data_IF_069529157399
#
_entry.id   IF_069529157399
#
_cell.length_a   1.000
_cell.length_b   1.000
_cell.length_c   1.000
_cell.angle_alpha   90.00
_cell.angle_beta   90.00
_cell.angle_gamma   90.00
#
_symmetry.space_group_name_H-M   'P 1'
#
loop_
_entity.id
_entity.type
_entity.pdbx_description
1 polymer ?
#
# COMPACT_ATOMS: atom_id res chain seq x y z
N UNK A 1 20.86 14.00 9.35
CA UNK A 1 20.58 14.24 10.38
C UNK A 1 19.02 13.58 10.41
N UNK A 2 18.30 13.07 11.00
CA UNK A 2 16.97 12.45 11.31
C UNK A 2 16.07 13.26 11.62
N UNK A 3 14.55 13.49 10.56
CA UNK A 3 14.17 14.35 10.63
C UNK A 3 12.58 14.26 11.48
N UNK A 4 12.12 14.46 12.31
CA UNK A 4 10.72 14.41 12.68
C UNK A 4 9.81 13.84 11.84
N UNK A 5 8.87 13.11 12.40
CA UNK A 5 8.06 12.88 11.10
C UNK A 5 7.24 13.60 10.59
N UNK A 6 6.67 14.50 10.96
CA UNK A 6 5.96 16.29 10.62
C UNK A 6 7.35 16.93 9.88
N UNK A 7 7.99 16.70 9.47
CA UNK A 7 9.39 17.20 8.68
C UNK A 7 9.36 16.52 7.58
N UNK A 8 9.16 15.23 7.58
CA UNK A 8 9.56 14.25 6.82
C UNK A 8 8.02 14.31 5.79
N UNK A 9 6.95 14.14 6.56
CA UNK A 9 5.77 14.37 5.83
C UNK A 9 6.25 15.58 4.61
N UNK A 10 6.87 16.73 4.89
CA UNK A 10 6.77 17.88 3.86
C UNK A 10 8.01 18.02 3.16
N UNK A 11 9.37 17.42 4.20
CA UNK A 11 10.46 16.83 3.15
C UNK A 11 11.07 15.60 3.26
N UNK A 12 10.57 14.97 2.20
CA UNK A 12 11.48 13.29 2.70
C UNK A 12 12.96 13.51 2.49
N UNK A 13 13.13 12.76 3.77
CA UNK A 13 14.69 12.76 4.26
C UNK A 13 15.92 12.52 2.96
N UNK A 14 15.57 11.83 1.82
CA UNK A 14 16.96 11.35 0.87
C UNK A 14 16.59 12.28 0.12
N UNK A 15 15.69 13.25 -0.56
CA UNK A 15 16.09 14.43 -1.84
C UNK A 15 16.97 15.11 -1.22
N UNK A 16 17.99 14.74 -1.87
CA UNK A 16 19.52 15.85 -2.30
C UNK A 16 18.44 16.60 -3.02
N UNK A 17 18.11 18.00 -2.27
CA UNK A 17 17.67 19.15 -3.29
C UNK A 17 18.71 19.56 -4.26
N UNK A 18 19.99 19.07 -3.99
CA UNK A 18 21.15 19.68 -5.19
C UNK A 18 20.54 18.90 -6.31
N UNK A 19 19.89 18.05 -6.81
CA UNK A 19 19.86 17.64 -8.13
C UNK A 19 18.61 18.60 -8.91
N UNK A 20 18.08 19.54 -7.88
CA UNK A 20 17.22 20.26 -8.80
C UNK A 20 18.28 21.68 -9.42
N UNK A 21 18.27 21.52 -11.05
CA UNK A 21 19.04 22.23 -11.53
C UNK A 21 18.87 23.80 -10.73
N UNK A 22 17.93 24.11 -10.79
CA UNK A 22 17.04 25.64 -10.41
C UNK A 22 16.92 26.17 -9.25
N UNK A 23 17.34 24.85 -8.15
CA UNK A 23 17.20 25.29 -6.68
C UNK A 23 15.82 24.84 -6.12
N UNK A 24 14.71 23.88 -6.89
CA UNK A 24 13.11 23.91 -6.11
C UNK A 24 13.18 23.57 -5.19
N UNK A 25 13.09 24.05 -3.95
CA UNK A 25 12.26 23.60 -2.44
C UNK A 25 10.99 22.61 -3.20
N UNK A 26 10.47 22.22 -3.94
CA UNK A 26 9.66 21.42 -4.43
C UNK A 26 9.79 20.74 -5.47
N UNK A 27 9.49 19.45 -5.96
CA UNK A 27 9.90 18.35 -6.63
C UNK A 27 8.78 19.20 -8.06
N UNK A 28 9.81 19.46 -9.51
CA UNK A 28 8.88 20.03 -10.34
C UNK A 28 7.92 18.93 -10.90
N UNK A 29 6.79 19.02 -11.36
CA UNK A 29 5.94 18.01 -12.63
C UNK A 29 6.38 17.69 -13.48
N UNK A 30 6.78 16.75 -14.10
CA UNK A 30 7.46 16.59 -14.98
C UNK A 30 6.26 16.06 -16.40
N UNK A 31 5.83 16.69 -17.02
CA UNK A 31 4.94 16.69 -17.84
C UNK A 31 5.42 16.37 -19.51
N UNK A 32 5.93 15.08 -19.06
CA UNK A 32 6.53 14.71 -20.83
C UNK A 32 6.49 13.26 -20.88
N UNK A 33 6.31 12.77 -21.64
CA UNK A 33 5.93 11.91 -22.41
C UNK A 33 7.19 10.65 -22.49
N UNK A 34 8.49 12.15 -23.11
CA UNK A 34 9.67 10.80 -23.92
C UNK A 34 10.91 11.51 -23.01
N UNK A 35 12.21 11.06 -22.94
CA UNK A 35 13.05 11.99 -21.65
C UNK A 35 14.65 11.64 -23.08
N UNK A 36 15.25 12.61 -22.69
CA UNK A 36 16.41 12.63 -24.40
C UNK A 36 17.90 12.08 -23.54
N UNK A 37 18.15 11.12 -24.57
CA UNK A 37 19.39 10.27 -24.01
C UNK A 37 20.35 11.21 -24.73
N UNK A 38 21.49 10.85 -24.16
CA UNK A 38 23.00 11.47 -24.08
C UNK A 38 23.63 11.16 -25.24
N UNK A 39 23.55 9.82 -25.75
CA UNK A 39 23.83 9.05 -26.35
C UNK A 39 23.68 7.52 -26.63
N UNK A 40 23.62 6.58 -27.97
CA UNK A 40 23.33 5.39 -28.05
C UNK A 40 23.35 5.07 -26.98
N UNK A 41 22.40 4.33 -26.15
CA UNK A 41 22.69 2.86 -25.00
C UNK A 41 23.01 3.96 -23.73
N UNK A 42 22.76 4.81 -23.39
CA UNK A 42 23.20 6.51 -22.79
C UNK A 42 21.48 6.31 -21.91
N UNK A 43 21.31 6.35 -21.13
CA UNK A 43 19.95 7.24 -20.18
C UNK A 43 20.50 7.90 -19.30
N UNK A 44 19.77 9.22 -18.69
CA UNK A 44 19.69 9.71 -17.65
C UNK A 44 18.52 9.41 -16.49
N UNK A 45 18.22 7.46 -17.00
CA UNK A 45 17.63 7.10 -15.52
C UNK A 45 16.17 6.47 -16.05
N UNK A 46 15.71 7.73 -16.90
CA UNK A 46 14.12 7.80 -17.45
C UNK A 46 14.30 7.63 -18.97
N UNK A 47 13.15 7.12 -19.71
CA UNK A 47 12.72 7.00 -20.81
C UNK A 47 12.19 7.38 -21.34
N UNK A 48 10.84 6.91 -20.85
CA UNK A 48 9.17 7.01 -21.07
C UNK A 48 8.20 6.94 -20.11
N UNK A 49 7.32 7.54 -19.82
CA UNK A 49 6.69 8.16 -18.45
C UNK A 49 5.73 7.36 -18.21
N UNK A 50 5.24 6.67 -19.29
CA UNK A 50 4.70 4.87 -18.76
C UNK A 50 5.28 3.75 -18.14
N UNK A 51 6.59 4.01 -18.78
CA UNK A 51 7.38 3.28 -17.54
C UNK A 51 7.47 3.69 -16.27
N UNK A 52 8.56 4.71 -16.77
CA UNK A 52 8.91 5.71 -15.19
C UNK A 52 9.21 7.25 -15.65
N UNK A 53 8.28 7.62 -14.45
CA UNK A 53 8.64 9.12 -14.59
C UNK A 53 9.02 10.27 -12.99
N UNK A 54 9.91 10.99 -13.45
CA UNK A 54 10.39 11.38 -12.01
C UNK A 54 9.26 11.95 -10.79
N UNK A 55 8.27 12.45 -11.42
CA UNK A 55 7.13 12.89 -10.33
C UNK A 55 6.02 11.78 -9.59
N UNK A 56 6.24 10.38 -10.33
CA UNK A 56 5.42 9.43 -9.82
C UNK A 56 7.11 8.58 -8.85
N UNK A 57 7.91 8.64 -9.38
CA UNK A 57 8.99 8.49 -8.63
C UNK A 57 9.44 9.09 -6.92
N UNK A 58 9.14 9.73 -7.19
CA UNK A 58 9.01 10.79 -5.98
C UNK A 58 7.82 10.32 -5.11
N UNK A 59 6.74 10.38 -5.68
CA UNK A 59 5.69 10.27 -4.49
C UNK A 59 6.01 8.90 -4.04
N UNK A 60 5.92 7.94 -4.83
CA UNK A 60 6.74 6.17 -3.94
C UNK A 60 7.54 6.93 -3.19
N UNK A 61 8.84 7.16 -3.12
CA UNK A 61 10.09 7.32 -2.15
C UNK A 61 9.38 7.87 -0.94
N UNK A 62 8.40 8.88 -1.21
CA UNK A 62 7.94 9.43 0.08
C UNK A 62 6.96 8.82 0.90
N UNK A 63 6.24 7.98 -0.09
CA UNK A 63 5.29 6.69 0.78
C UNK A 63 5.61 6.33 1.70
N UNK A 64 7.40 5.45 1.06
CA UNK A 64 8.11 4.14 1.18
C UNK A 64 8.79 4.79 2.77
N UNK A 65 9.30 6.17 2.73
CA UNK A 65 9.56 6.77 3.76
C UNK A 65 9.02 6.84 4.36
N UNK A 66 7.65 7.83 4.91
CA UNK A 66 6.79 7.12 5.40
C UNK A 66 6.35 6.52 6.31
N UNK A 67 5.87 5.52 5.31
CA UNK A 67 5.37 4.03 6.11
C UNK A 67 6.44 3.28 6.44
N UNK A 68 8.23 3.48 6.15
CA UNK A 68 8.77 2.29 6.49
C UNK A 68 9.16 1.07 5.48
N UNK A 69 8.59 1.49 4.23
CA UNK A 69 8.42 0.54 3.80
C UNK A 69 10.22 0.66 2.71
N UNK A 70 10.11 -0.60 1.91
CA UNK A 70 11.05 -1.30 1.29
C UNK A 70 11.02 -0.49 -0.55
N UNK A 71 9.74 -0.83 -0.37
CA UNK A 71 9.71 0.16 -1.90
C UNK A 71 8.00 0.58 -2.15
N UNK A 72 7.56 1.29 -3.07
CA UNK A 72 6.21 1.52 -3.00
C UNK A 72 5.62 1.49 -4.72
N UNK A 73 4.42 0.86 -4.86
CA UNK A 73 3.92 1.63 -6.09
C UNK A 73 2.72 2.03 -6.16
N UNK A 74 2.74 3.38 -7.06
CA UNK A 74 1.88 4.63 -7.43
C UNK A 74 0.86 3.89 -8.21
N UNK A 75 -0.36 4.19 -7.86
CA UNK A 75 -2.13 3.52 -9.12
C UNK A 75 -2.73 4.58 -9.34
N UNK A 76 -3.25 4.40 -10.24
CA UNK A 76 -4.66 4.96 -10.64
C UNK A 76 -5.36 5.48 -9.66
N UNK A 77 -5.95 4.70 -8.74
CA UNK A 77 -6.87 4.78 -7.63
C UNK A 77 -6.27 3.76 -6.73
N UNK A 78 -7.27 3.94 -5.25
CA UNK A 78 -6.69 2.95 -4.26
C UNK A 78 -7.75 1.44 -4.69
N UNK A 79 -8.67 1.53 -5.51
CA UNK A 79 -8.74 0.24 -6.61
C UNK A 79 -8.35 -0.40 -6.75
N UNK A 80 -7.04 0.16 -7.92
CA UNK A 80 -6.51 0.05 -8.09
C UNK A 80 -5.20 -0.53 -7.84
N UNK A 81 -4.96 -0.18 -6.90
CA UNK A 81 -4.23 -0.65 -5.76
C UNK A 81 -4.47 -1.95 -5.05
N UNK A 82 -5.44 -1.95 -4.61
CA UNK A 82 -5.99 -3.18 -4.18
C UNK A 82 -6.37 -4.40 -4.92
N UNK A 83 -6.73 -4.26 -6.67
CA UNK A 83 -6.56 -5.19 -7.69
C UNK A 83 -5.64 -5.44 -7.93
N UNK A 84 -4.29 -4.58 -7.59
CA UNK A 84 -2.82 -5.75 -8.05
C UNK A 84 -2.28 -5.87 -6.67
N UNK A 85 -2.43 -5.53 -5.76
CA UNK A 85 -2.43 -6.45 -4.55
C UNK A 85 -2.86 -8.66 -4.62
N UNK A 86 -4.29 -8.29 -5.50
CA UNK A 86 -4.79 -9.32 -6.11
C UNK A 86 -4.27 -10.25 -6.73
N UNK A 87 -3.65 -10.08 -7.40
CA UNK A 87 -2.99 -10.49 -8.69
C UNK A 87 -1.29 -11.20 -7.92
N UNK A 88 -1.33 -11.08 -6.79
CA UNK A 88 -0.20 -11.83 -6.36
C UNK A 88 -1.02 -13.26 -6.04
N UNK A 89 -2.10 -13.23 -5.76
CA UNK A 89 -2.65 -14.55 -6.00
C UNK A 89 -3.44 -15.53 -7.27
N UNK A 90 -3.66 -16.74 -6.60
CA UNK A 90 -4.36 -17.81 -7.99
C UNK A 90 -5.30 -18.23 -7.61
N UNK A 91 -6.38 -18.41 -8.55
CA UNK A 91 -7.37 -19.55 -8.41
C UNK A 91 -7.13 -20.49 -7.68
N UNK A 92 -8.55 -20.95 -6.64
CA UNK A 92 -7.86 -21.61 -5.17
C UNK A 92 -7.59 -21.52 -3.96
N UNK A 93 -6.71 -19.84 -3.90
CA UNK A 93 -5.97 -19.56 -2.87
C UNK A 93 -7.40 -19.16 -2.25
N UNK A 94 -7.00 -18.96 -1.16
CA UNK A 94 -8.33 -18.14 0.02
C UNK A 94 -7.35 -17.10 1.24
N UNK A 95 -8.25 -16.28 0.87
CA UNK A 95 -8.12 -14.55 1.75
C UNK A 95 -8.95 -14.58 2.98
N UNK A 96 -8.30 -14.35 4.49
CA UNK A 96 -9.34 -14.00 4.98
C UNK A 96 -9.60 -12.38 5.55
N UNK A 97 -10.63 -12.03 5.37
CA UNK A 97 -10.92 -10.21 5.03
C UNK A 97 -11.58 -9.70 6.15
N UNK A 98 -11.55 -8.79 7.15
CA UNK A 98 -12.49 -8.07 7.76
C UNK A 98 -13.89 -8.13 6.95
N UNK A 99 -14.73 -8.39 8.24
CA UNK A 99 -16.50 -8.27 7.59
C UNK A 99 -16.98 -6.80 7.67
N UNK A 100 -16.35 -5.88 7.63
CA UNK A 100 -16.32 -4.73 7.67
C UNK A 100 -15.61 -3.81 6.67
N UNK A 101 -15.20 -3.71 5.59
CA UNK A 101 -14.54 -3.10 4.57
C UNK A 101 -15.10 -1.73 3.75
N UNK A 102 -14.62 -1.48 2.70
CA UNK A 102 -15.05 -0.42 2.20
C UNK A 102 -15.82 -0.66 0.99
N UNK A 103 -17.13 -0.67 0.83
CA UNK A 103 -17.58 -1.08 -0.06
C UNK A 103 -17.02 -1.61 -1.69
N UNK A 104 -16.04 -0.86 -1.94
CA UNK A 104 -15.43 -1.11 -3.51
C UNK A 104 -15.06 -2.80 -3.37
N UNK A 105 -13.71 -3.00 -2.20
CA UNK A 105 -13.32 -3.28 -2.20
C UNK A 105 -14.07 -5.39 -2.01
N UNK A 106 -15.34 -4.82 -1.03
CA UNK A 106 -16.09 -6.05 -1.33
C UNK A 106 -16.70 -6.29 -2.55
N UNK A 107 -16.92 -5.53 -3.47
CA UNK A 107 -18.12 -5.62 -4.34
C UNK A 107 -16.43 -6.16 -5.57
N UNK A 108 -15.19 -5.83 -5.70
CA UNK A 108 -13.85 -6.14 -6.39
C UNK A 108 -13.81 -7.86 -5.99
N UNK A 109 -13.98 -8.22 -4.80
CA UNK A 109 -13.52 -9.55 -4.03
C UNK A 109 -14.31 -10.14 -4.51
N UNK A 110 -16.05 -9.63 -4.91
CA UNK A 110 -16.85 -10.72 -5.37
C UNK A 110 -16.93 -10.78 -6.94
N UNK A 111 -16.19 -10.24 -7.36
CA UNK A 111 -15.38 -10.38 -8.96
C UNK A 111 -14.58 -11.33 -9.01
N UNK A 112 -13.20 -11.30 -8.15
CA UNK A 112 -12.16 -11.98 -8.08
C UNK A 112 -12.88 -13.53 -7.71
N UNK A 113 -13.89 -13.80 -6.83
CA UNK A 113 -14.68 -14.95 -6.53
C UNK A 113 -14.87 -15.62 -7.66
N UNK A 114 -15.74 -14.79 -8.73
CA UNK A 114 -15.80 -15.63 -9.92
C UNK A 114 -14.81 -16.12 -10.66
N UNK A 115 -13.93 -15.83 -10.40
CA UNK A 115 -12.17 -15.68 -10.95
C UNK A 115 -11.65 -17.12 -10.40
N UNK A 116 -12.06 -17.01 -9.33
CA UNK A 116 -11.95 -18.60 -8.40
C UNK A 116 -11.13 -18.29 -7.09
N UNK A 117 -10.69 -16.98 -6.76
CA UNK A 117 -10.39 -16.83 -5.63
C UNK A 117 -11.16 -16.98 -4.49
N UNK A 118 -10.87 -17.17 -3.24
CA UNK A 118 -12.00 -17.92 -1.80
C UNK A 118 -11.64 -16.81 -0.61
N UNK A 119 -12.90 -16.09 -0.36
CA UNK A 119 -12.60 -15.19 0.69
C UNK A 119 -13.56 -15.57 1.66
N UNK A 120 -13.06 -15.60 3.15
CA UNK A 120 -13.94 -15.35 4.02
C UNK A 120 -13.77 -13.97 4.57
N UNK A 121 -14.57 -13.73 5.26
CA UNK A 121 -15.22 -12.55 6.15
C UNK A 121 -15.38 -12.94 7.55
N UNK A 122 -14.85 -11.88 8.43
CA UNK A 122 -14.61 -12.16 9.84
C UNK A 122 -14.36 -10.66 10.71
N UNK A 123 -14.92 -10.79 11.93
CA UNK A 123 -15.01 -9.90 12.91
C UNK A 123 -13.28 -10.23 12.94
N UNK A 124 -12.60 -9.55 12.70
CA UNK A 124 -11.07 -8.84 12.90
C UNK A 124 -10.76 -8.35 14.36
N UNK A 125 -11.99 -8.25 15.17
CA UNK A 125 -11.66 -7.27 16.84
C UNK A 125 -11.66 -8.50 17.59
N UNK A 126 -12.09 -10.23 16.73
CA UNK A 126 -12.45 -11.04 17.83
C UNK A 126 -11.35 -12.29 17.33
N UNK A 127 -10.33 -12.36 17.71
CA UNK A 127 -9.31 -13.00 17.13
C UNK A 127 -9.73 -14.79 17.48
N UNK A 128 -10.21 -14.80 18.82
CA UNK A 128 -10.98 -16.43 18.64
C UNK A 128 -11.28 -16.92 17.56
N UNK A 129 -11.92 -15.93 16.47
CA UNK A 129 -12.83 -16.94 15.80
C UNK A 129 -12.39 -17.04 14.25
N UNK A 130 -11.08 -15.95 14.36
CA UNK A 130 -10.16 -16.16 13.25
C UNK A 130 -9.62 -17.34 12.92
N UNK A 131 -8.77 -18.38 13.74
CA UNK A 131 -8.40 -19.32 13.35
C UNK A 131 -9.46 -19.95 13.10
N UNK A 132 -10.69 -20.40 13.35
CA UNK A 132 -11.28 -21.88 12.46
C UNK A 132 -11.21 -21.55 11.46
N UNK A 133 -11.07 -19.82 10.02
CA UNK A 133 -11.04 -19.26 9.03
C UNK A 133 -9.69 -20.06 8.01
N UNK A 134 -8.88 -20.59 9.00
CA UNK A 134 -7.28 -21.01 8.31
C UNK A 134 -7.68 -22.18 7.88
N UNK A 135 -7.06 -21.99 6.62
CA UNK A 135 -6.92 -23.09 5.93
C UNK A 135 -6.01 -23.78 4.86
N UNK A 136 -5.82 -24.90 4.51
CA UNK A 136 -4.39 -25.19 3.64
C UNK A 136 -4.03 -24.15 2.47
N UNK A 137 -5.66 -23.49 1.89
CA UNK A 137 -4.99 -22.81 0.44
C UNK A 137 -5.09 -21.65 1.08
N UNK A 138 -5.31 -20.77 2.48
CA UNK A 138 -5.09 -19.99 3.44
C UNK A 138 -3.93 -19.13 2.69
N UNK A 139 -4.03 -18.11 2.10
CA UNK A 139 -2.26 -17.39 1.52
C UNK A 139 -2.20 -15.65 2.07
N UNK A 140 -3.73 -15.08 2.59
CA UNK A 140 -3.50 -13.64 3.29
C UNK A 140 -4.50 -13.83 4.25
N UNK A 141 -4.30 -12.79 4.80
CA UNK A 141 -5.15 -11.55 5.47
C UNK A 141 -5.32 -10.27 4.94
N UNK A 142 -6.78 -10.23 5.05
CA UNK A 142 -7.09 -8.37 4.30
C UNK A 142 -7.94 -7.43 5.37
N UNK A 143 -7.07 -6.75 5.63
CA UNK A 143 -7.61 -5.96 6.71
C UNK A 143 -7.83 -4.25 6.69
N UNK A 144 -8.70 -3.66 6.50
CA UNK A 144 -9.22 -2.50 6.49
C UNK A 144 -9.23 -1.59 8.05
N UNK A 145 -8.19 -0.90 8.74
CA UNK A 145 -8.79 -0.41 10.49
C UNK A 145 -7.93 1.02 10.68
N UNK A 146 -8.34 1.92 10.68
CA UNK A 146 -9.99 1.66 11.08
C UNK A 146 -11.01 1.45 10.26
N UNK A 147 -11.98 0.83 10.08
CA UNK A 147 -12.75 0.36 9.06
C UNK A 147 -13.91 1.28 8.61
N UNK A 148 -13.78 1.42 7.23
CA UNK A 148 -15.69 1.71 7.03
C UNK A 148 -16.88 1.23 6.51
N UNK A 149 -17.99 1.54 7.05
CA UNK A 149 -18.13 2.31 7.83
C UNK A 149 -18.55 2.68 8.94
N UNK A 150 -18.07 1.64 9.88
CA UNK A 150 -17.95 1.21 10.87
C UNK A 150 -17.26 1.73 12.41
N UNK A 151 -15.96 1.76 11.77
CA UNK A 151 -14.71 2.50 12.61
C UNK A 151 -14.61 1.04 13.27
N UNK A 152 -14.48 -0.02 12.93
CA UNK A 152 -13.88 -0.77 13.82
C UNK A 152 -12.81 -1.01 14.01
N UNK A 153 -11.42 -1.17 15.02
CA UNK A 153 -10.53 -1.03 15.09
C UNK A 153 -9.92 -2.64 15.30
N UNK A 154 -8.94 -3.41 14.91
CA UNK A 154 -8.39 -4.35 14.12
C UNK A 154 -6.54 -4.57 14.97
N UNK A 155 -6.70 -5.30 16.42
CA UNK A 155 -5.00 -5.17 16.78
C UNK A 155 -4.47 -5.74 16.18
N UNK A 156 -3.58 -5.01 15.06
CA UNK A 156 -2.86 -5.49 13.32
C UNK A 156 -1.44 -6.08 14.61
N UNK A 157 -0.72 -6.06 15.75
CA UNK A 157 0.21 -6.37 16.44
C UNK A 157 -0.46 -8.16 16.44
N UNK A 158 -1.62 -8.80 17.31
CA UNK A 158 -2.26 -9.72 17.72
C UNK A 158 -2.16 -10.56 15.81
N UNK A 159 -2.67 -10.02 15.56
CA UNK A 159 -2.99 -10.80 14.02
C UNK A 159 -1.78 -10.89 13.19
N UNK A 160 -0.69 -9.68 13.02
CA UNK A 160 0.47 -10.19 13.05
C UNK A 160 1.09 -11.21 12.94
N UNK A 161 1.12 -11.32 14.82
CA UNK A 161 1.64 -12.46 15.36
C UNK A 161 1.07 -13.54 14.67
N UNK A 162 -0.20 -14.15 14.84
CA UNK A 162 -1.21 -15.37 13.85
C UNK A 162 -0.74 -15.09 12.66
N UNK A 163 -0.50 -14.43 11.75
CA UNK A 163 -0.06 -14.81 10.05
C UNK A 163 1.51 -15.01 10.21
N UNK A 164 2.31 -14.89 11.55
CA UNK A 164 3.09 -14.95 11.16
C UNK A 164 3.66 -16.28 11.52
N UNK A 165 3.14 -17.45 12.63
CA UNK A 165 2.63 -18.25 13.03
C UNK A 165 2.15 -19.71 11.89
N UNK A 166 1.22 -18.84 11.11
CA UNK A 166 0.56 -19.20 9.80
C UNK A 166 1.13 -19.46 8.46
N UNK A 167 2.03 -18.64 8.13
CA UNK A 167 2.92 -18.09 7.03
C UNK A 167 2.17 -17.39 6.09
N UNK A 168 1.09 -16.20 6.54
CA UNK A 168 0.00 -16.17 6.22
C UNK A 168 0.90 -14.26 5.75
N UNK A 169 0.31 -13.56 4.74
CA UNK A 169 0.35 -12.20 4.52
C UNK A 169 -0.17 -11.39 5.31
N UNK A 170 0.13 -10.68 5.55
CA UNK A 170 -0.98 -9.42 6.53
C UNK A 170 -1.10 -7.88 5.24
N UNK A 171 -2.35 -8.15 4.65
CA UNK A 171 -2.65 -6.94 3.76
C UNK A 171 -3.44 -6.04 4.75
N UNK A 172 -2.74 -4.46 4.98
CA UNK A 172 -3.64 -3.40 5.23
C UNK A 172 -4.14 -2.28 4.44
N UNK A 173 -5.24 -1.92 4.52
CA UNK A 173 -5.50 -0.78 4.00
C UNK A 173 -5.66 0.20 5.10
N UNK A 174 -4.84 0.85 5.59
CA UNK A 174 -4.74 1.99 6.13
C UNK A 174 -5.05 3.62 5.58
N UNK A 175 -5.82 3.95 4.73
CA UNK A 175 -6.34 4.72 4.05
C UNK A 175 -6.87 5.64 4.91
N UNK A 176 -7.49 5.11 6.57
CA UNK A 176 -8.27 6.11 7.23
C UNK A 176 -7.29 6.78 8.19
N UNK A 177 -6.43 6.31 8.69
CA UNK A 177 -5.01 6.87 9.36
C UNK A 177 -4.68 7.56 8.96
N UNK A 178 -3.99 6.75 7.55
CA UNK A 178 -2.47 7.46 7.16
C UNK A 178 -1.13 7.04 7.75
N UNK A 179 0.15 7.23 7.21
CA UNK A 179 1.51 7.21 7.72
C UNK A 179 1.35 7.88 9.39
N UNK A 180 0.30 8.89 9.53
CA UNK A 180 1.08 9.83 10.64
C UNK A 180 0.39 9.17 11.76
N UNK A 181 -0.90 8.69 11.82
CA UNK A 181 -1.38 7.84 13.13
C UNK A 181 -1.57 6.53 12.90
N UNK A 182 -1.43 5.59 11.71
CA UNK A 182 -0.64 4.39 12.05
C UNK A 182 0.56 3.97 10.95
N UNK A 183 1.32 2.92 11.62
CA UNK A 183 2.23 2.51 10.63
C UNK A 183 2.15 1.27 10.56
N UNK A 184 0.94 0.14 9.33
CA UNK A 184 1.41 -0.87 9.92
C UNK A 184 2.20 -1.68 9.57
N UNK A 185 3.33 -1.74 8.90
CA UNK A 185 4.60 -1.97 8.61
C UNK A 185 5.66 -2.64 9.61
N UNK A 186 5.36 -1.18 10.64
CA UNK A 186 6.29 -1.44 12.01
C UNK A 186 5.46 -2.11 13.08
N UNK A 187 4.11 -2.57 12.49
CA UNK A 187 3.09 -3.33 13.62
C UNK A 187 3.24 -5.20 13.09
N UNK A 188 3.74 -4.96 11.31
CA UNK A 188 4.27 -6.25 11.28
C UNK A 188 3.29 -6.65 9.57
N UNK A 189 2.95 -5.62 9.78
CA UNK A 189 2.23 -6.24 7.98
C UNK A 189 3.04 -6.30 7.06
N UNK A 190 3.09 -6.70 6.01
CA UNK A 190 3.59 -6.59 4.62
C UNK A 190 3.25 -6.46 3.38
N UNK A 191 2.12 -6.13 3.45
CA UNK A 191 1.74 -4.98 2.27
C UNK A 191 0.53 -3.95 3.09
N UNK A 192 1.23 -2.80 2.65
CA UNK A 192 -0.21 -1.36 2.98
C UNK A 192 -0.47 -0.81 1.84
N UNK A 193 -1.82 -0.50 2.01
CA UNK A 193 -2.53 0.54 0.40
C UNK A 193 -3.10 1.74 1.22
N UNK A 194 -2.90 2.32 0.46
CA UNK A 194 -3.47 3.48 0.41
C UNK A 194 -4.49 4.50 -0.49
N UNK A 195 -5.26 4.47 -0.32
CA UNK A 195 -6.45 5.71 -0.86
C UNK A 195 -5.90 6.97 -0.88
N UNK A 196 -4.86 7.46 -1.62
CA UNK A 196 -4.40 9.06 -1.76
C UNK A 196 -5.32 10.00 -1.90
N UNK A 197 -6.73 9.56 -2.52
CA UNK A 197 -7.96 10.52 -2.58
C UNK A 197 -8.29 11.00 -0.53
N UNK A 198 -8.03 10.58 -0.16
CA UNK A 198 -8.72 10.86 1.13
C UNK A 198 -7.15 11.06 2.15
N UNK A 199 -7.31 11.27 3.33
CA UNK A 199 -6.70 12.20 4.18
C UNK A 199 -4.92 12.06 4.09
N UNK A 200 -4.36 11.35 3.12
CA UNK A 200 -3.12 11.21 2.51
C UNK A 200 -2.70 12.36 1.59
N UNK A 201 -3.83 13.20 0.73
CA UNK A 201 -3.45 13.95 0.11
C UNK A 201 -3.66 15.18 0.09
N UNK A 202 -4.49 15.23 2.01
CA UNK A 202 -4.89 16.98 2.36
C UNK A 202 -6.07 17.01 2.37
#
# INVERSE_FOLDING_TARGET
MKYEFETRCIHPANLELKQHPYGAVSIPIYQTAIFSHPGIGESRGYNYSRESNPTRAYLEEIISNLEGAVDTVACSSGMAAISLVLELFSSGDHLICSNDLYGGSTRLFTLQQNKGLKFSYVDTTNLKSFKQYIRPQTKAVFIETPSNPTMQISDLKKISALCQAHKLLLIVDNTFLSPYFQNPLLLGADIVIHSATKFLSG
#
